data_IF_356791041396
#
_entry.id   IF_356791041396
#
_cell.length_a   1.000
_cell.length_b   1.000
_cell.length_c   1.000
_cell.angle_alpha   90.00
_cell.angle_beta   90.00
_cell.angle_gamma   90.00
#
_symmetry.space_group_name_H-M   'P 1'
#
loop_
_entity.id
_entity.type
_entity.pdbx_description
1 polymer ?
#
# COMPACT_ATOMS: atom_id res chain seq x y z
N UNK A 1 2.59 -20.23 20.09
CA UNK A 1 3.54 -19.42 19.29
C UNK A 1 2.94 -19.28 18.13
N UNK A 2 2.29 -20.30 17.23
CA UNK A 2 1.81 -20.35 15.76
C UNK A 2 1.19 -19.19 15.37
N UNK A 3 -0.04 -18.55 16.05
CA UNK A 3 -0.85 -17.29 15.83
C UNK A 3 -0.31 -16.35 15.24
N UNK A 4 1.55 -15.87 16.27
CA UNK A 4 2.06 -14.66 15.58
C UNK A 4 2.77 -15.13 14.34
N UNK A 5 2.85 -16.53 13.99
CA UNK A 5 4.31 -16.59 13.20
C UNK A 5 3.15 -16.52 11.67
N UNK A 6 1.69 -16.76 11.73
CA UNK A 6 1.12 -16.98 10.64
C UNK A 6 0.85 -15.64 10.24
N UNK A 7 0.63 -14.96 11.26
CA UNK A 7 -0.01 -13.40 11.21
C UNK A 7 1.01 -12.64 10.43
N UNK A 8 2.22 -12.89 11.12
CA UNK A 8 3.57 -12.18 10.56
C UNK A 8 4.20 -12.84 9.05
N UNK A 9 4.10 -13.83 8.58
CA UNK A 9 3.96 -14.22 7.23
C UNK A 9 2.78 -14.02 6.48
N UNK A 10 1.88 -14.37 6.75
CA UNK A 10 0.58 -13.40 5.72
C UNK A 10 0.77 -11.87 5.77
N UNK A 11 1.69 -11.23 6.56
CA UNK A 11 1.60 -9.65 6.84
C UNK A 11 2.97 -9.44 5.42
N UNK A 12 4.01 -10.43 5.68
CA UNK A 12 5.62 -10.32 4.72
C UNK A 12 4.82 -11.09 3.39
N UNK A 13 3.93 -11.72 3.23
CA UNK A 13 3.17 -11.83 2.05
C UNK A 13 2.52 -11.03 0.87
N UNK A 14 2.26 -9.88 1.84
CA UNK A 14 2.15 -8.64 0.88
C UNK A 14 3.11 -7.79 0.90
N UNK A 15 3.67 -7.59 1.71
CA UNK A 15 5.39 -6.44 1.78
C UNK A 15 5.93 -6.71 1.10
N UNK A 16 6.54 -8.61 0.38
CA UNK A 16 7.41 -8.61 -0.23
C UNK A 16 6.94 -8.20 -2.08
N UNK A 17 5.94 -8.22 -2.26
CA UNK A 17 5.51 -8.16 -3.54
C UNK A 17 5.24 -6.36 -3.69
N UNK A 18 5.28 -5.88 -2.52
CA UNK A 18 5.19 -4.29 -2.99
C UNK A 18 6.53 -3.30 -2.53
N UNK A 19 7.28 -3.69 -1.91
CA UNK A 19 8.93 -4.00 -1.98
C UNK A 19 9.52 -4.32 -3.44
N UNK A 20 9.25 -5.33 -3.84
CA UNK A 20 10.09 -5.97 -5.07
C UNK A 20 9.51 -4.98 -6.22
N UNK A 21 8.33 -4.70 -6.06
CA UNK A 21 7.86 -3.16 -7.25
C UNK A 21 8.47 -2.18 -7.19
N UNK A 22 8.80 -1.38 -6.12
CA UNK A 22 9.50 -0.19 -5.83
C UNK A 22 10.74 -0.58 -6.24
N UNK A 23 11.45 -1.46 -5.99
CA UNK A 23 13.20 -2.00 -6.15
C UNK A 23 13.24 -2.15 -7.62
N UNK A 24 12.13 -2.57 -8.19
CA UNK A 24 12.32 -2.92 -9.68
C UNK A 24 12.21 -1.50 -10.73
N UNK A 25 11.32 -0.61 -9.94
CA UNK A 25 11.16 0.50 -11.09
C UNK A 25 12.44 1.50 -10.72
N UNK A 26 12.89 1.69 -9.33
CA UNK A 26 14.07 2.11 -9.04
C UNK A 26 15.56 1.68 -9.95
N UNK A 27 15.43 0.46 -10.03
CA UNK A 27 16.88 -0.29 -10.66
C UNK A 27 16.35 -0.08 -12.43
N UNK A 28 15.23 0.52 -12.57
CA UNK A 28 15.00 0.36 -14.27
C UNK A 28 15.21 1.68 -14.55
N UNK A 29 14.74 2.73 -13.73
CA UNK A 29 14.83 4.03 -14.18
C UNK A 29 15.62 4.95 -13.91
N UNK A 30 16.71 4.41 -13.21
CA UNK A 30 18.38 5.04 -12.35
C UNK A 30 18.87 4.70 -14.12
N UNK A 31 19.23 3.77 -15.03
CA UNK A 31 19.95 4.34 -15.83
C UNK A 31 19.58 5.13 -17.19
N UNK A 32 18.02 5.69 -17.00
CA UNK A 32 17.17 6.44 -17.49
C UNK A 32 17.41 8.05 -17.27
N UNK A 33 17.48 7.72 -16.12
CA UNK A 33 18.11 9.60 -15.97
C UNK A 33 19.14 9.92 -15.68
N UNK A 34 20.52 8.86 -15.66
CA UNK A 34 21.84 9.54 -16.10
C UNK A 34 22.37 9.69 -17.23
N UNK A 35 21.44 9.40 -18.94
CA UNK A 35 21.20 9.58 -19.79
C UNK A 35 21.20 10.77 -20.35
N UNK A 36 22.55 11.72 -20.60
CA UNK A 36 22.43 13.03 -20.96
C UNK A 36 22.70 12.49 -22.89
N UNK A 37 21.45 12.76 -23.90
CA UNK A 37 21.25 12.75 -25.21
C UNK A 37 20.65 13.64 -25.76
N UNK A 38 20.63 14.33 -26.69
CA UNK A 38 19.65 15.21 -27.90
C UNK A 38 18.32 14.77 -27.79
N UNK A 39 17.58 15.53 -27.14
CA UNK A 39 16.14 15.07 -26.87
C UNK A 39 15.55 14.42 -25.37
N UNK A 40 16.96 14.22 -24.35
CA UNK A 40 16.41 13.79 -23.02
C UNK A 40 15.58 14.84 -22.55
N UNK A 41 15.79 16.03 -22.47
CA UNK A 41 14.93 17.14 -22.19
C UNK A 41 13.29 16.54 -22.03
N UNK A 42 13.07 16.46 -23.54
CA UNK A 42 11.56 16.27 -23.74
C UNK A 42 11.32 14.81 -23.11
N UNK A 43 12.19 13.91 -23.54
CA UNK A 43 12.06 12.67 -22.56
C UNK A 43 11.08 12.33 -21.26
N UNK A 44 12.89 13.01 -20.62
CA UNK A 44 12.69 13.37 -18.74
C UNK A 44 11.13 14.15 -18.21
N UNK A 45 10.23 15.55 -19.26
CA UNK A 45 9.51 15.85 -18.87
C UNK A 45 8.33 15.06 -18.97
N UNK A 46 8.20 14.15 -19.77
CA UNK A 46 7.32 12.94 -19.79
C UNK A 46 7.26 11.48 -18.48
N UNK A 47 8.60 11.36 -18.82
CA UNK A 47 8.46 10.17 -18.05
C UNK A 47 8.61 10.18 -16.40
N UNK A 48 9.32 11.52 -15.55
CA UNK A 48 9.25 12.21 -14.38
C UNK A 48 7.66 12.16 -13.84
N UNK A 49 7.21 12.31 -14.45
CA UNK A 49 5.74 12.28 -13.76
C UNK A 49 4.87 10.86 -13.61
N UNK A 50 5.27 10.28 -14.94
CA UNK A 50 4.97 8.94 -14.36
C UNK A 50 5.59 8.03 -13.79
N UNK A 51 7.09 8.34 -13.77
CA UNK A 51 8.26 7.69 -12.35
C UNK A 51 7.14 8.07 -10.99
N UNK A 52 6.88 9.22 -10.87
CA UNK A 52 6.53 9.97 -9.59
C UNK A 52 5.59 9.21 -9.75
N UNK A 53 4.24 8.96 -10.24
CA UNK A 53 2.90 8.18 -10.42
C UNK A 53 2.83 6.59 -9.72
N UNK A 54 3.85 6.02 -11.12
CA UNK A 54 4.11 4.66 -10.85
C UNK A 54 4.83 4.12 -9.29
N UNK A 55 5.97 5.52 -8.38
CA UNK A 55 5.92 5.20 -7.01
C UNK A 55 4.68 5.73 -6.25
N UNK A 56 4.33 6.64 -5.96
CA UNK A 56 2.90 7.44 -5.21
C UNK A 56 1.98 6.79 -5.36
N UNK A 57 1.43 5.67 -6.67
CA UNK A 57 0.02 5.28 -6.73
C UNK A 57 0.08 4.25 -5.63
N UNK A 58 1.10 2.95 -6.09
CA UNK A 58 1.00 1.95 -5.21
C UNK A 58 1.46 2.17 -4.14
N UNK A 59 2.17 3.12 -3.47
CA UNK A 59 2.52 3.48 -2.08
C UNK A 59 1.56 3.92 -0.98
N UNK A 60 0.42 4.83 -2.03
CA UNK A 60 -0.42 5.71 -1.58
C UNK A 60 -2.01 4.13 -1.86
N UNK A 61 -1.72 3.77 -2.46
CA UNK A 61 -3.09 2.09 -2.75
C UNK A 61 -2.65 1.70 -1.06
N UNK A 62 -1.52 1.58 -1.35
CA UNK A 62 -0.95 0.80 0.45
C UNK A 62 -1.35 1.08 1.45
N UNK A 63 -1.14 2.89 1.78
CA UNK A 63 -1.41 3.02 2.92
C UNK A 63 -3.01 3.40 3.21
N UNK A 64 -3.31 3.69 1.95
CA UNK A 64 -4.86 4.12 2.05
C UNK A 64 -5.86 3.04 2.15
N UNK A 65 -5.83 1.92 1.95
CA UNK A 65 -6.50 0.36 1.72
C UNK A 65 -6.98 -0.17 3.26
N UNK A 66 -5.43 -0.17 3.95
CA UNK A 66 -5.07 -0.06 5.14
C UNK A 66 -6.00 0.65 6.13
N UNK A 67 -6.21 1.79 6.39
CA UNK A 67 -6.77 2.95 6.61
C UNK A 67 -7.87 3.08 6.74
N UNK A 68 -8.55 2.65 5.22
CA UNK A 68 -9.84 2.77 5.20
C UNK A 68 -10.53 1.34 6.08
N UNK A 69 -9.87 0.31 5.26
CA UNK A 69 -10.30 -1.12 6.67
C UNK A 69 -10.44 -1.06 7.66
N UNK A 70 -9.30 -0.41 8.13
CA UNK A 70 -9.29 -0.27 9.75
C UNK A 70 -10.40 0.63 10.36
N UNK A 71 -11.10 1.68 9.59
CA UNK A 71 -11.92 3.18 10.16
C UNK A 71 -12.97 1.61 9.83
N UNK A 72 -13.53 1.56 9.03
CA UNK A 72 -14.75 0.18 8.71
C UNK A 72 -14.80 -0.54 9.59
N UNK A 73 -13.59 -1.09 9.83
CA UNK A 73 -13.63 -2.19 11.38
C UNK A 73 -13.92 -1.77 12.47
N UNK A 74 -13.07 -1.05 12.41
CA UNK A 74 -13.34 -0.04 14.03
C UNK A 74 -14.99 0.23 14.23
N UNK A 75 -15.64 1.03 12.96
CA UNK A 75 -17.61 0.99 13.31
C UNK A 75 -18.05 0.05 12.90
N UNK A 76 -17.19 -1.18 12.71
CA UNK A 76 -18.23 -2.69 12.67
C UNK A 76 -17.93 -3.51 14.00
N UNK A 77 -17.58 -3.40 14.35
CA UNK A 77 -17.00 -3.31 15.61
C UNK A 77 -17.85 -2.73 17.04
N UNK A 78 -17.92 -1.67 16.63
CA UNK A 78 -18.63 -0.55 17.75
C UNK A 78 -20.07 -1.39 17.51
N UNK A 79 -20.48 -1.65 16.53
CA UNK A 79 -21.99 -1.77 16.12
C UNK A 79 -21.94 -2.95 16.65
N UNK A 80 -21.63 -4.22 16.00
CA UNK A 80 -21.36 -5.52 17.23
C UNK A 80 -21.69 -5.25 19.00
N UNK A 81 -20.79 -4.71 19.23
CA UNK A 81 -20.36 -4.19 21.28
C UNK A 81 -22.10 -3.74 20.94
N UNK A 82 -22.36 -2.80 20.71
CA UNK A 82 -23.45 -2.35 20.71
C UNK A 82 -24.91 -2.79 20.79
N UNK A 83 -24.45 -3.74 19.85
CA UNK A 83 -25.94 -4.73 19.96
C UNK A 83 -26.02 -6.04 20.89
N UNK A 84 -24.68 -6.41 21.30
CA UNK A 84 -24.67 -7.18 22.37
C UNK A 84 -24.80 -6.35 23.66
N UNK A 85 -24.82 -5.76 23.97
CA UNK A 85 -25.10 -4.46 24.94
C UNK A 85 -26.92 -4.65 25.03
N UNK A 86 -27.40 -4.24 23.78
CA UNK A 86 -29.03 -3.82 23.88
C UNK A 86 -29.73 -5.22 23.87
N UNK A 87 -28.96 -6.16 23.42
CA UNK A 87 -29.18 -7.49 23.46
C UNK A 87 -29.20 -8.15 24.95
N UNK A 88 -28.51 -8.16 25.55
CA UNK A 88 -28.62 -8.59 27.33
C UNK A 88 -29.40 -7.59 28.13
N UNK A 89 -30.51 -6.70 27.87
CA UNK A 89 -30.99 -5.57 28.55
C UNK A 89 -32.41 -5.77 28.52
N UNK A 90 -32.65 -6.23 27.09
CA UNK A 90 -34.00 -7.17 26.80
C UNK A 90 -34.29 -8.75 27.23
N UNK A 91 -32.90 -9.18 28.09
CA UNK A 91 -33.43 -10.45 28.82
C UNK A 91 -33.19 -10.64 30.04
#
# INVERSE_FOLDING_TARGET
>A
KALKQAIFEGAVMRVRPKAMTVAVIIAGLLPIMYGDGAGSDVMQRIAAPMIGGMITAPFLSLFVIPVLYFLWKKRAVKRYLKQRHNNKRND
#
